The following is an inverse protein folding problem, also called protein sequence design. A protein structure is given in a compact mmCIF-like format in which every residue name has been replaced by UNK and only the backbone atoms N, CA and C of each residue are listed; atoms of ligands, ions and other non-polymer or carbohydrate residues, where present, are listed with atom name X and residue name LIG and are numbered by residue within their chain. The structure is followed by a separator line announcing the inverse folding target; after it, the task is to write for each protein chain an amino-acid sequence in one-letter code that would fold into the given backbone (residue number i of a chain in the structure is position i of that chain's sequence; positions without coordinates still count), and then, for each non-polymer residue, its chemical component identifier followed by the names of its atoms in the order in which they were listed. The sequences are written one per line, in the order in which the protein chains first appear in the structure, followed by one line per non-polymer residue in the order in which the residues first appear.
data_IF_261825488720
#
_entry.id   IF_261825488720
#
_cell.length_a   1.000
_cell.length_b   1.000
_cell.length_c   1.000
_cell.angle_alpha   90.00
_cell.angle_beta   90.00
_cell.angle_gamma   90.00
#
_symmetry.space_group_name_H-M   'P 1'
#
loop_
_entity.id
_entity.type
_entity.pdbx_description
1 polymer ?
#
# COMPACT_ATOMS: atom_id res chain seq x y z
N UNK A 1 1.19 4.40 -19.22
CA UNK A 1 1.21 5.50 -17.81
C UNK A 1 2.24 5.37 -17.21
N UNK A 2 2.74 6.34 -16.24
CA UNK A 2 3.44 6.57 -15.46
C UNK A 2 3.29 5.02 -14.21
N UNK A 3 4.30 5.03 -14.16
CA UNK A 3 4.38 3.72 -12.50
C UNK A 3 4.62 4.56 -11.35
N UNK A 4 3.32 4.67 -10.37
CA UNK A 4 3.05 5.49 -9.28
C UNK A 4 3.20 4.67 -8.06
N UNK A 5 3.80 5.05 -7.37
CA UNK A 5 3.96 4.46 -5.90
C UNK A 5 2.77 4.91 -5.04
N UNK A 6 2.09 4.07 -4.40
CA UNK A 6 1.14 4.63 -3.68
C UNK A 6 2.02 4.51 -2.21
N UNK A 7 2.56 5.39 -1.54
CA UNK A 7 3.27 5.66 -0.40
C UNK A 7 2.39 5.79 1.04
N UNK A 8 2.41 4.46 2.12
CA UNK A 8 1.34 4.84 3.37
C UNK A 8 2.87 5.06 4.64
N UNK A 9 2.85 5.98 5.12
CA UNK A 9 3.99 6.10 5.95
C UNK A 9 3.01 6.28 7.36
N UNK A 10 3.65 5.16 8.34
CA UNK A 10 3.22 5.14 9.68
C UNK A 10 1.70 4.89 9.75
N UNK A 11 0.79 3.94 8.75
CA UNK A 11 -0.33 3.76 9.20
C UNK A 11 -0.90 2.94 10.32
N UNK A 12 -1.91 3.48 10.89
CA UNK A 12 -2.32 2.97 11.98
C UNK A 12 -3.17 2.27 12.06
N UNK A 13 -3.85 1.83 11.37
CA UNK A 13 -4.90 0.91 11.17
C UNK A 13 -5.03 0.23 10.23
N UNK A 14 -5.38 -0.78 10.26
CA UNK A 14 -4.81 -1.66 9.23
C UNK A 14 -6.06 -2.04 8.22
N UNK A 15 -7.36 -1.68 8.97
CA UNK A 15 -8.96 -1.56 7.96
C UNK A 15 -8.43 -0.63 6.97
N UNK A 16 -7.34 0.75 7.15
CA UNK A 16 -7.34 1.69 6.51
C UNK A 16 -6.05 1.80 5.39
N UNK A 17 -5.64 0.80 5.30
CA UNK A 17 -4.57 0.50 4.09
C UNK A 17 -5.58 -0.75 3.81
N UNK A 18 -6.44 -1.69 3.83
CA UNK A 18 -7.10 -2.37 3.20
C UNK A 18 -8.07 -1.45 2.23
N UNK A 19 -8.55 -0.22 2.79
CA UNK A 19 -9.63 0.31 1.76
C UNK A 19 -8.62 1.20 1.00
N UNK A 20 -7.46 1.72 1.00
CA UNK A 20 -6.14 1.88 0.46
C UNK A 20 -6.23 1.07 -0.94
N UNK A 21 -5.81 -0.15 -0.44
CA UNK A 21 -5.02 -0.86 -1.54
C UNK A 21 -6.83 -1.03 -2.27
N UNK A 22 -8.19 -0.77 -1.81
CA UNK A 22 -9.22 -1.33 -2.53
C UNK A 22 -9.40 -0.08 -3.34
N UNK A 23 -9.01 1.23 -2.91
CA UNK A 23 -9.20 2.17 -4.09
C UNK A 23 -8.40 2.11 -5.00
N UNK A 24 -7.26 1.97 -4.78
CA UNK A 24 -5.99 1.77 -5.99
C UNK A 24 -5.98 0.95 -6.69
N UNK A 25 -6.59 -0.54 -6.84
CA UNK A 25 -7.14 -1.29 -7.72
C UNK A 25 -8.33 -1.10 -8.69
N UNK A 26 -8.99 -0.04 -7.88
CA UNK A 26 -10.47 0.49 -8.39
C UNK A 26 -10.31 1.52 -9.82
N UNK A 27 -8.86 2.18 -9.76
CA UNK A 27 -7.75 3.35 -9.95
C UNK A 27 -6.98 2.75 -11.20
N UNK A 28 -6.91 1.36 -10.94
CA UNK A 28 -5.76 1.01 -11.88
C UNK A 28 -4.23 0.94 -11.05
N UNK A 29 -4.12 1.32 -10.32
CA UNK A 29 -3.04 0.75 -9.16
C UNK A 29 -2.90 0.00 -8.51
N UNK A 30 -1.30 -0.56 -8.55
CA UNK A 30 -1.09 -1.73 -7.91
C UNK A 30 -0.09 -1.60 -6.97
N UNK A 31 1.05 -0.61 -7.18
CA UNK A 31 1.83 -0.44 -6.24
C UNK A 31 2.01 -0.14 -5.02
N UNK A 32 1.87 -0.83 -3.95
CA UNK A 32 1.28 -0.02 -2.81
C UNK A 32 2.95 -0.35 -1.80
N UNK A 33 3.58 0.59 -1.49
CA UNK A 33 4.65 1.26 -0.28
C UNK A 33 4.46 1.41 1.77
N UNK A 34 4.26 0.73 2.06
CA UNK A 34 4.17 0.62 3.19
C UNK A 34 5.57 1.38 3.82
N UNK A 35 5.16 2.65 5.06
CA UNK A 35 6.50 2.45 6.04
C UNK A 35 6.15 2.66 6.97
N UNK A 36 6.88 1.56 7.79
CA UNK A 36 6.30 1.20 9.61
C UNK A 36 4.97 1.08 9.86
N UNK A 37 4.23 0.58 9.13
CA UNK A 37 3.12 -0.10 9.17
C UNK A 37 2.66 -0.93 10.48
N UNK A 38 1.52 -0.59 11.11
CA UNK A 38 1.07 -1.02 11.78
C UNK A 38 0.72 -3.07 11.36
N UNK A 39 0.50 -4.00 12.44
CA UNK A 39 0.05 -5.28 11.93
C UNK A 39 -1.16 -5.42 11.20
N UNK A 40 -0.73 -6.25 9.82
CA UNK A 40 -1.63 -6.19 8.62
C UNK A 40 -2.73 -7.41 9.22
N UNK A 41 -3.96 -7.54 9.34
CA UNK A 41 -4.85 -8.86 9.72
C UNK A 41 -5.93 -8.94 8.97
N UNK A 42 -6.88 -9.90 9.46
CA UNK A 42 -7.94 -10.12 8.61
C UNK A 42 -8.85 -8.33 8.10
N UNK A 43 -8.56 -7.61 9.37
CA UNK A 43 -9.13 -6.10 8.56
C UNK A 43 -9.04 -5.96 7.51
N UNK A 44 -7.48 -5.56 7.34
CA UNK A 44 -6.82 -5.16 6.05
C UNK A 44 -7.42 -5.98 4.95
N UNK A 45 -7.33 -7.31 5.31
CA UNK A 45 -7.67 -8.01 4.08
C UNK A 45 -9.03 -8.33 4.15
N UNK A 46 -10.18 -7.96 4.66
CA UNK A 46 -12.07 -7.80 4.86
C UNK A 46 -12.02 -6.14 3.94
N UNK A 47 -11.36 -5.95 4.31
CA UNK A 47 -11.59 -3.76 4.05
C UNK A 47 -10.92 -3.97 2.33
N UNK A 48 -9.65 -4.65 2.13
CA UNK A 48 -9.05 -4.54 0.65
C UNK A 48 -10.27 -5.22 -0.17
N UNK A 49 -11.03 -6.49 0.61
CA UNK A 49 -12.19 -6.99 -0.90
C UNK A 49 -11.33 -7.99 -1.77
N UNK A 50 -12.29 -7.20 -3.07
CA UNK A 50 -10.96 -7.91 -4.27
C UNK A 50 -9.38 -7.38 -4.36
N UNK A 51 -9.04 -6.25 -3.81
CA UNK A 51 -7.69 -6.01 -4.27
C UNK A 51 -6.84 -6.18 -2.70
N UNK A 52 -7.15 -7.65 -2.22
CA UNK A 52 -5.89 -8.53 -1.63
C UNK A 52 -4.57 -8.61 -2.18
N UNK A 53 -4.33 -8.95 -3.63
CA UNK A 53 -3.41 -8.68 -4.29
C UNK A 53 -2.23 -7.72 -3.98
N UNK A 54 -2.70 -6.44 -3.97
CA UNK A 54 -1.97 -5.42 -3.60
C UNK A 54 -1.22 -5.29 -2.38
N UNK A 55 -2.42 -5.93 -1.54
CA UNK A 55 -2.13 -6.02 -0.01
C UNK A 55 -0.64 -7.10 -0.17
N UNK A 56 -1.02 -8.03 -1.03
CA UNK A 56 0.25 -9.10 -0.56
C UNK A 56 0.97 -8.78 -1.40
N UNK A 57 1.08 -7.67 -2.43
CA UNK A 57 2.46 -7.39 -2.93
C UNK A 57 2.95 -6.10 -2.56
N UNK A 58 2.49 -5.96 -1.49
CA UNK A 58 2.67 -4.01 -0.64
C UNK A 58 4.03 -4.80 -0.48
N UNK A 59 5.05 -3.79 -0.28
CA UNK A 59 6.31 -3.13 -0.27
C UNK A 59 6.70 -2.64 0.94
N UNK A 60 7.26 -3.35 1.42
CA UNK A 60 8.03 -2.73 3.39
C UNK A 60 9.64 -2.13 3.01
N UNK A 61 9.38 -0.75 2.95
CA UNK A 61 11.12 0.03 2.73
C UNK A 61 10.80 1.28 3.93
N UNK A 62 11.90 1.56 4.00
CA UNK A 62 11.99 3.45 4.36
C UNK A 62 11.80 4.05 3.58
N UNK A 63 12.01 5.30 3.84
CA UNK A 63 11.62 6.01 3.51
C UNK A 63 13.18 7.03 2.63
N UNK A 64 13.75 6.44 2.93
CA UNK A 64 14.96 7.14 2.03
C UNK A 64 15.06 6.39 0.70
N UNK A 65 14.80 4.98 1.02
CA UNK A 65 15.02 4.11 -0.51
C UNK A 65 13.59 4.49 -1.23
N UNK A 66 12.61 4.96 -0.86
CA UNK A 66 11.15 5.80 -1.75
C UNK A 66 11.85 6.75 -1.96
N UNK A 67 12.58 7.90 -1.13
CA UNK A 67 12.81 8.76 -2.16
C UNK A 67 14.22 8.95 -3.48
N UNK A 68 15.10 7.80 -3.30
CA UNK A 68 16.07 7.30 -4.07
C UNK A 68 15.48 6.67 -5.48
N UNK A 69 14.44 6.38 -5.43
CA UNK A 69 13.41 5.73 -6.61
C UNK A 69 12.79 6.69 -7.14
N UNK A 70 12.19 7.66 -6.27
CA UNK A 70 11.35 8.75 -7.31
C UNK A 70 12.27 9.43 -7.71
N UNK A 71 13.09 9.82 -7.74
CA UNK A 71 14.50 10.88 -8.22
C UNK A 71 15.06 10.48 -9.82
N UNK A 72 14.35 9.12 -10.42
CA UNK A 72 14.49 8.66 -11.64
C UNK A 72 13.80 9.13 -12.98
#
# INVERSE_FOLDING_TARGET
MPEVDIVLVEPLYEGNVGFAARVMKNFGFTHLVLINPCELGNEAKARASHARDVLESAEQINLDEVFERSVV
#
